data_IF_559963448901
#
_entry.id   IF_559963448901
#
_cell.length_a   1.000
_cell.length_b   1.000
_cell.length_c   1.000
_cell.angle_alpha   90.00
_cell.angle_beta   90.00
_cell.angle_gamma   90.00
#
_symmetry.space_group_name_H-M   'P 1'
#
loop_
_entity.id
_entity.type
_entity.pdbx_description
1 polymer ?
#
# COMPACT_ATOMS: atom_id res chain seq x y z
N UNK A 1 -15.77 23.88 -1.08
CA UNK A 1 -14.85 23.27 -1.74
C UNK A 1 -15.11 21.94 -1.71
N UNK A 2 -15.74 20.80 -2.10
CA UNK A 2 -15.25 19.43 -1.99
C UNK A 2 -14.30 18.85 -3.51
N UNK A 3 -13.57 19.22 -3.28
CA UNK A 3 -12.29 18.43 -4.05
C UNK A 3 -12.68 16.88 -3.92
N UNK A 4 -13.39 16.56 -4.69
CA UNK A 4 -13.69 14.76 -5.06
C UNK A 4 -12.73 14.38 -6.00
N UNK A 5 -11.82 14.39 -4.87
CA UNK A 5 -10.49 13.43 -5.39
C UNK A 5 -10.74 12.27 -5.93
N UNK A 6 -10.65 12.61 -7.23
CA UNK A 6 -10.46 11.50 -8.30
C UNK A 6 -9.84 10.31 -7.84
N UNK A 7 -10.81 9.00 -7.84
CA UNK A 7 -10.60 8.03 -7.11
C UNK A 7 -9.37 7.23 -7.70
N UNK A 8 -8.11 7.90 -7.65
CA UNK A 8 -6.98 7.22 -7.88
C UNK A 8 -7.11 5.67 -7.65
N UNK A 9 -7.27 4.62 -7.90
CA UNK A 9 -7.32 3.03 -7.50
C UNK A 9 -5.91 2.73 -7.46
N UNK A 10 -5.08 3.39 -7.08
CA UNK A 10 -3.45 3.45 -6.42
C UNK A 10 -3.20 4.16 -5.21
N UNK A 11 -2.66 3.84 -3.81
CA UNK A 11 -1.64 4.27 -3.38
C UNK A 11 0.03 4.32 -3.72
N UNK A 12 0.08 5.97 -3.38
CA UNK A 12 1.63 6.10 -3.86
C UNK A 12 2.90 5.10 -2.24
N UNK A 13 3.88 5.05 -2.97
CA UNK A 13 4.53 4.27 -1.48
C UNK A 13 4.82 5.44 -0.42
N UNK A 14 4.95 6.25 -0.55
CA UNK A 14 4.59 7.27 0.70
C UNK A 14 3.70 7.40 1.44
N UNK A 15 2.32 7.18 1.25
CA UNK A 15 0.99 7.00 1.09
C UNK A 15 0.71 5.64 1.88
N UNK A 16 1.28 4.27 1.34
CA UNK A 16 1.42 2.93 1.88
C UNK A 16 2.23 3.00 3.17
N UNK A 17 3.51 4.12 2.97
CA UNK A 17 4.11 4.02 4.22
C UNK A 17 3.95 5.08 5.57
N UNK A 18 2.89 5.27 5.30
CA UNK A 18 1.85 6.54 6.30
C UNK A 18 0.65 5.64 6.84
N UNK A 19 0.27 5.06 6.19
CA UNK A 19 -1.05 4.27 6.33
C UNK A 19 -0.11 2.46 7.05
N UNK A 20 0.63 2.46 7.07
CA UNK A 20 1.06 1.65 7.68
C UNK A 20 1.81 1.93 8.75
N UNK A 21 1.71 3.62 9.20
CA UNK A 21 2.99 4.12 10.45
C UNK A 21 4.61 3.53 9.99
N UNK A 22 4.84 3.33 9.33
CA UNK A 22 6.48 2.52 8.51
C UNK A 22 7.29 3.68 8.29
N UNK A 23 8.28 4.30 9.11
CA UNK A 23 9.30 4.73 9.32
C UNK A 23 9.73 4.49 7.21
N UNK A 24 10.78 6.30 7.17
CA UNK A 24 11.33 5.83 6.15
C UNK A 24 11.63 4.64 5.58
N UNK A 25 12.83 3.89 6.28
CA UNK A 25 13.69 2.85 5.70
C UNK A 25 12.94 1.55 5.99
N UNK A 26 12.42 1.47 6.52
CA UNK A 26 11.56 -0.12 6.81
C UNK A 26 10.20 -0.09 5.73
N UNK A 27 10.04 1.24 5.81
CA UNK A 27 8.47 1.57 4.83
C UNK A 27 9.11 0.87 2.97
N UNK A 28 10.25 1.64 2.63
CA UNK A 28 10.78 1.16 1.37
C UNK A 28 11.10 -0.13 1.53
N UNK A 29 11.95 -0.64 2.05
CA UNK A 29 12.20 -1.89 2.67
C UNK A 29 11.23 -2.96 2.40
N UNK A 30 10.23 -2.46 2.79
CA UNK A 30 8.85 -3.73 3.09
C UNK A 30 8.48 -3.51 1.49
N UNK A 31 8.22 -2.10 0.90
CA UNK A 31 7.22 -2.24 -0.35
C UNK A 31 8.32 -3.01 -1.20
N UNK A 32 9.56 -2.78 -1.49
CA UNK A 32 10.68 -3.77 -2.14
C UNK A 32 10.48 -5.46 -1.71
N UNK A 33 9.92 -5.66 -0.55
CA UNK A 33 9.69 -7.36 0.27
C UNK A 33 8.64 -7.89 -1.18
N UNK A 34 7.48 -6.83 -0.89
CA UNK A 34 6.43 -7.10 -1.60
C UNK A 34 6.32 -7.13 -3.00
N UNK A 35 6.87 -6.00 -3.25
CA UNK A 35 7.16 -6.03 -4.78
C UNK A 35 7.93 -7.50 -5.24
N UNK A 36 9.25 -7.55 -4.93
CA UNK A 36 9.95 -9.25 -5.18
C UNK A 36 8.94 -10.55 -4.59
N UNK A 37 8.29 -10.50 -3.82
CA UNK A 37 7.53 -11.45 -3.40
C UNK A 37 6.32 -11.47 -4.05
N UNK A 38 5.83 -10.63 -4.22
CA UNK A 38 4.44 -10.15 -5.20
C UNK A 38 3.11 -10.84 -4.20
N UNK A 39 3.84 -10.37 -3.09
CA UNK A 39 2.94 -10.89 -1.63
C UNK A 39 2.94 -10.23 -0.74
N UNK A 40 2.24 -9.89 0.14
CA UNK A 40 0.64 -9.92 0.22
C UNK A 40 -0.21 -9.03 -0.73
N UNK A 41 0.48 -8.28 -1.11
CA UNK A 41 -0.03 -7.37 -2.29
C UNK A 41 0.09 -6.90 -3.38
N UNK A 42 -0.18 -6.58 -4.63
CA UNK A 42 0.81 -6.07 -5.95
C UNK A 42 1.60 -4.79 -5.63
N UNK A 43 2.27 -4.62 -5.70
CA UNK A 43 3.05 -3.57 -6.05
C UNK A 43 3.68 -3.22 -7.73
N UNK A 44 2.93 -2.30 -8.62
CA UNK A 44 3.13 -2.04 -9.78
C UNK A 44 4.14 -0.96 -9.99
N UNK A 45 5.39 -1.16 -10.37
CA UNK A 45 6.49 0.36 -10.98
C UNK A 45 5.78 0.69 -11.55
N UNK A 46 5.62 1.88 -11.89
CA UNK A 46 5.32 2.59 -13.34
C UNK A 46 6.38 3.44 -13.76
N UNK A 47 7.39 3.57 -14.16
CA UNK A 47 8.68 4.07 -14.59
C UNK A 47 9.53 4.51 -12.92
N UNK A 48 9.27 5.40 -12.27
CA UNK A 48 9.97 5.61 -11.30
C UNK A 48 9.06 5.83 -10.02
N UNK A 49 7.60 5.60 -10.15
CA UNK A 49 7.10 5.61 -8.84
C UNK A 49 6.02 3.94 -8.88
N UNK A 50 5.91 4.13 -7.47
CA UNK A 50 5.66 2.82 -6.97
C UNK A 50 4.06 3.11 -6.57
N UNK A 51 2.99 2.56 -7.85
CA UNK A 51 1.81 2.38 -7.16
C UNK A 51 0.98 1.36 -7.07
N UNK A 52 0.71 1.00 -5.64
CA UNK A 52 -0.35 0.02 -4.90
C UNK A 52 -1.52 -0.17 -5.47
N UNK A 53 -2.11 -1.09 -5.92
CA UNK A 53 -3.33 -1.42 -6.34
C UNK A 53 -4.34 -1.08 -4.85
N UNK A 54 -5.85 -0.17 -4.67
CA UNK A 54 -6.00 0.12 -3.42
C UNK A 54 -6.67 -1.41 -3.22
N UNK A 55 -7.22 -1.80 -3.74
CA UNK A 55 -8.34 -3.21 -3.93
C UNK A 55 -7.43 -4.36 -3.25
N UNK A 56 -6.08 -4.14 -3.95
CA UNK A 56 -4.94 -5.72 -3.13
C UNK A 56 -4.77 -4.69 -1.60
N UNK A 57 -4.06 -3.62 -1.62
CA UNK A 57 -3.87 -3.34 -0.61
C UNK A 57 -5.20 -2.91 0.95
N UNK A 58 -6.03 -2.78 0.31
CA UNK A 58 -7.43 -2.68 1.32
C UNK A 58 -7.92 -4.43 1.78
N UNK A 59 -7.60 -5.05 0.97
CA UNK A 59 -8.25 -6.26 1.35
C UNK A 59 -7.15 -7.03 2.43
N UNK A 60 -5.92 -6.54 2.35
CA UNK A 60 -4.53 -7.17 3.15
C UNK A 60 -4.67 -6.42 4.64
N UNK A 61 -5.55 -5.13 4.19
CA UNK A 61 -5.42 -4.87 5.62
C UNK A 61 -6.89 -4.90 6.16
N UNK A 62 -8.01 -5.14 5.49
CA UNK A 62 -8.89 -5.75 6.40
C UNK A 62 -8.55 -7.20 6.56
N UNK A 63 -7.49 -8.07 6.23
CA UNK A 63 -7.13 -9.47 6.76
C UNK A 63 -6.17 -9.29 7.71
N UNK A 64 -5.51 -8.00 8.32
CA UNK A 64 -4.96 -8.01 9.07
C UNK A 64 -5.61 -7.50 10.58
N UNK A 65 -6.44 -6.48 10.28
CA UNK A 65 -7.13 -6.21 11.16
C UNK A 65 -8.39 -7.40 11.84
N UNK A 66 -8.92 -8.19 10.76
CA UNK A 66 -9.95 -9.46 11.36
C UNK A 66 -8.85 -10.06 12.21
N UNK A 67 -7.62 -10.09 12.35
CA UNK A 67 -7.06 -11.15 13.02
C UNK A 67 -6.68 -10.33 14.57
N UNK A 68 -6.97 -9.12 15.07
CA UNK A 68 -7.30 -8.94 16.43
C UNK A 68 -8.18 -9.07 16.97
N UNK A 69 -9.78 -9.53 16.79
CA UNK A 69 -10.84 -9.81 17.40
C UNK A 69 -11.11 -11.26 17.56
N UNK A 70 -9.83 -11.97 17.91
CA UNK A 70 -10.23 -13.53 18.48
C UNK A 70 -9.41 -13.94 19.55
#
# INVERSE_FOLDING_TARGET
MVEKQSESLFYSAEEVRKMLGLGRTKGYAFLDKVMAAGKPFNVVKMDKLYKIPKESFDSWIQRLNKNVES
#
